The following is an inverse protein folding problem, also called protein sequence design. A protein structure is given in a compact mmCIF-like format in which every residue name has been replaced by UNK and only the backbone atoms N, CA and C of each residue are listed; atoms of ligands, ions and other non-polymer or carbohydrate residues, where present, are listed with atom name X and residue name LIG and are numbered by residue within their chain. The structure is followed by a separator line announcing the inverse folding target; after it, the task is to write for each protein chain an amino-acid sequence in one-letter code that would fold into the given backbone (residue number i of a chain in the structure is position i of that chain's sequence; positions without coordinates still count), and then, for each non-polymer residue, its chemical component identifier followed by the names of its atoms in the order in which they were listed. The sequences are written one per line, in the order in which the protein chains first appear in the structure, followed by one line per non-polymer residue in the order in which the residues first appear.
data_IF_936487296735
#
_entry.id   IF_936487296735
#
_cell.length_a   1.000
_cell.length_b   1.000
_cell.length_c   1.000
_cell.angle_alpha   90.00
_cell.angle_beta   90.00
_cell.angle_gamma   90.00
#
_symmetry.space_group_name_H-M   'P 1'
#
loop_
_entity.id
_entity.type
_entity.pdbx_description
1 polymer ?
#
# COMPACT_ATOMS: atom_id res chain seq x y z
N UNK A 1 -8.95 -12.08 -16.52
CA UNK A 1 -10.05 -12.08 -15.33
C UNK A 1 -8.80 -12.15 -14.08
N UNK A 2 -9.17 -10.72 -13.13
CA UNK A 2 -8.48 -10.99 -12.31
C UNK A 2 -9.40 -10.23 -11.37
N UNK A 3 -9.33 -10.83 -9.94
CA UNK A 3 -9.88 -10.06 -8.78
C UNK A 3 -9.24 -8.70 -8.40
N UNK A 4 -9.91 -7.63 -8.06
CA UNK A 4 -9.63 -6.45 -7.92
C UNK A 4 -10.19 -6.59 -6.19
N UNK A 5 -9.03 -5.71 -5.57
CA UNK A 5 -8.76 -6.06 -3.88
C UNK A 5 -8.92 -4.32 -3.69
N UNK A 6 -9.69 -4.02 -3.35
CA UNK A 6 -9.66 -2.28 -2.68
C UNK A 6 -10.08 -2.25 -1.46
N UNK A 7 -9.82 -1.27 -0.54
CA UNK A 7 -10.47 -1.08 0.75
C UNK A 7 -11.50 -0.40 0.69
N UNK A 8 -12.34 -1.23 1.77
CA UNK A 8 -13.55 -1.08 2.43
C UNK A 8 -14.05 0.52 1.75
N UNK A 9 -13.34 1.47 2.10
CA UNK A 9 -13.81 2.57 2.02
C UNK A 9 -13.79 3.19 0.48
N UNK A 10 -13.04 2.58 -0.14
CA UNK A 10 -13.18 3.18 -1.54
C UNK A 10 -14.46 3.01 -2.16
N UNK A 11 -14.85 3.89 -3.36
CA UNK A 11 -15.77 4.53 -3.64
C UNK A 11 -16.09 3.71 -5.01
N UNK A 12 -15.25 2.96 -5.36
CA UNK A 12 -15.54 2.35 -6.56
C UNK A 12 -16.55 1.11 -6.67
N UNK A 13 -17.13 1.15 -7.64
CA UNK A 13 -18.29 0.02 -7.35
C UNK A 13 -17.33 -1.47 -8.30
N UNK A 14 -16.32 -1.48 -8.75
CA UNK A 14 -15.97 -1.85 -9.83
C UNK A 14 -14.78 -3.08 -9.21
N UNK A 15 -15.21 -3.32 -7.64
CA UNK A 15 -14.11 -4.31 -6.42
C UNK A 15 -15.06 -4.80 -6.21
N UNK A 16 -13.88 -6.22 -6.71
CA UNK A 16 -14.91 -7.58 -6.08
C UNK A 16 -14.23 -8.13 -4.67
N UNK A 17 -13.15 -7.05 -4.14
CA UNK A 17 -13.64 -7.58 -2.78
C UNK A 17 -13.09 -6.53 -1.78
N UNK A 18 -13.84 -6.04 -0.61
CA UNK A 18 -13.19 -4.57 -0.37
C UNK A 18 -12.46 -5.09 1.47
N UNK A 19 -11.39 -4.39 1.66
CA UNK A 19 -11.01 -5.20 2.76
C UNK A 19 -10.62 -3.92 3.70
N UNK A 20 -10.86 -4.54 4.98
CA UNK A 20 -10.72 -3.23 5.87
C UNK A 20 -9.33 -3.70 6.78
N UNK A 21 -8.79 -2.59 7.18
CA UNK A 21 -7.51 -2.18 7.88
C UNK A 21 -7.12 -2.97 8.67
N UNK A 22 -6.33 -3.62 8.51
CA UNK A 22 -5.51 -5.21 9.24
C UNK A 22 -6.20 -6.56 9.01
N UNK A 23 -6.92 -6.40 8.04
CA UNK A 23 -8.05 -7.57 7.24
C UNK A 23 -6.97 -8.50 6.42
N UNK A 24 -7.17 -9.16 7.11
CA UNK A 24 -6.49 -10.49 5.76
C UNK A 24 -6.88 -11.71 4.46
N UNK A 25 -6.19 -11.14 3.01
CA UNK A 25 -7.14 -11.82 2.21
C UNK A 25 -6.22 -13.17 1.71
N UNK A 26 -6.73 -14.14 1.57
CA UNK A 26 -6.31 -15.38 1.11
C UNK A 26 -6.76 -15.76 -0.09
N UNK A 27 -5.40 -15.64 -0.86
CA UNK A 27 -5.62 -16.24 -2.09
C UNK A 27 -4.57 -17.46 -2.31
N UNK A 28 -5.43 -18.41 -3.12
CA UNK A 28 -4.28 -19.58 -3.33
C UNK A 28 -3.78 -19.73 -1.79
N UNK A 29 -2.38 -20.08 -2.04
CA UNK A 29 -1.49 -20.33 -1.46
C UNK A 29 -0.88 -18.79 -0.67
N UNK A 30 -1.40 -17.86 -1.08
CA UNK A 30 -0.85 -16.47 -1.12
C UNK A 30 -1.75 -15.67 0.27
N UNK A 31 -1.32 -15.65 1.48
CA UNK A 31 -2.38 -14.22 2.48
C UNK A 31 -1.31 -13.06 2.37
N UNK A 32 -2.47 -12.53 2.13
CA UNK A 32 -2.22 -10.34 1.95
C UNK A 32 -2.46 -9.71 3.47
N UNK A 33 -1.74 -9.26 4.21
CA UNK A 33 -2.66 -8.16 5.15
C UNK A 33 -2.89 -6.96 4.44
N UNK A 34 -3.91 -6.24 4.59
CA UNK A 34 -4.65 -4.82 4.21
C UNK A 34 -4.16 -4.22 5.50
N UNK A 35 -3.18 -3.23 4.74
CA UNK A 35 -3.05 -1.73 5.39
C UNK A 35 -3.82 -0.85 4.98
N UNK A 36 -4.58 -0.11 6.20
CA UNK A 36 -4.82 1.12 5.68
C UNK A 36 -3.88 2.20 5.58
N UNK A 37 -3.51 3.21 4.90
CA UNK A 37 -2.15 3.75 4.30
C UNK A 37 -2.46 5.09 4.06
N UNK A 38 -3.81 5.66 4.66
CA UNK A 38 -4.04 7.19 3.98
C UNK A 38 -3.01 8.08 3.50
N UNK A 39 -3.06 9.11 2.82
CA UNK A 39 -2.42 9.78 2.86
C UNK A 39 -2.28 10.48 1.39
N UNK A 40 -2.00 9.76 0.47
CA UNK A 40 -2.30 9.96 -0.98
C UNK A 40 -3.69 10.13 -1.62
N UNK A 41 -4.11 9.37 -1.15
CA UNK A 41 -5.76 9.81 -0.77
C UNK A 41 -6.32 8.46 0.29
N UNK A 42 -7.47 9.22 0.61
CA UNK A 42 -8.38 8.58 1.54
C UNK A 42 -8.42 7.33 1.71
N UNK A 43 -8.87 6.97 0.43
CA UNK A 43 -8.55 5.45 1.13
C UNK A 43 -7.66 4.06 0.23
N UNK A 44 -6.28 4.76 0.15
CA UNK A 44 -5.37 3.96 0.03
C UNK A 44 -4.78 3.28 1.02
N UNK A 45 -4.30 1.96 0.29
CA UNK A 45 -3.85 0.71 1.35
C UNK A 45 -2.91 0.46 0.48
N UNK A 46 -2.16 -0.48 1.75
CA UNK A 46 -1.31 -1.28 1.19
C UNK A 46 -1.41 -2.93 1.51
N UNK A 47 -0.15 -3.32 0.71
CA UNK A 47 -0.54 -5.47 1.26
C UNK A 47 0.62 -5.92 1.67
N UNK A 48 0.85 -6.15 2.37
CA UNK A 48 1.91 -6.80 3.35
C UNK A 48 1.68 -8.39 3.23
N UNK A 49 2.73 -8.96 2.52
CA UNK A 49 2.63 -10.47 2.61
C UNK A 49 4.36 -11.33 3.05
N UNK A 50 4.45 -12.21 4.13
CA UNK A 50 5.80 -12.78 4.00
C UNK A 50 7.03 -11.77 4.12
N UNK A 51 7.07 -11.42 2.91
CA UNK A 51 8.88 -10.97 2.68
C UNK A 51 8.98 -9.13 1.93
N UNK A 52 7.44 -9.18 1.58
CA UNK A 52 7.32 -7.71 0.67
C UNK A 52 5.62 -6.93 1.21
N UNK A 53 5.99 -5.94 0.85
CA UNK A 53 4.71 -5.35 0.78
C UNK A 53 4.66 -4.14 -0.14
N UNK A 54 3.07 -4.13 -0.89
CA UNK A 54 2.70 -3.39 -1.72
C UNK A 54 2.23 -2.18 -1.82
N UNK A 55 3.29 -1.07 -1.40
CA UNK A 55 2.34 -0.13 -1.41
C UNK A 55 1.61 0.94 -1.68
N UNK A 56 1.31 1.12 -3.24
CA UNK A 56 1.04 2.17 -4.56
C UNK A 56 1.53 3.18 -4.39
N UNK A 57 1.04 4.48 -4.28
CA UNK A 57 1.30 5.64 -4.24
C UNK A 57 1.37 6.37 -2.87
N UNK A 58 1.52 5.10 -1.41
CA UNK A 58 1.66 5.42 -0.79
C UNK A 58 3.32 5.96 -0.28
N UNK A 59 3.97 4.82 -0.51
CA UNK A 59 5.84 5.25 -1.03
C UNK A 59 6.21 4.65 -2.09
N UNK A 60 7.10 5.76 -2.69
CA UNK A 60 7.24 5.44 -4.03
C UNK A 60 9.32 5.11 -4.37
N UNK A 61 9.84 4.75 -4.62
CA UNK A 61 11.09 5.06 -4.88
C UNK A 61 11.82 6.46 -4.72
N UNK A 62 12.81 6.40 -3.87
CA UNK A 62 13.22 7.88 -3.47
C UNK A 62 11.68 8.82 -3.31
N UNK A 63 10.66 8.55 -2.57
CA UNK A 63 9.84 9.10 -2.67
C UNK A 63 8.24 8.86 -2.02
N UNK A 64 7.47 9.76 -1.83
CA UNK A 64 5.98 9.29 -2.03
C UNK A 64 5.21 9.73 -2.66
N UNK A 65 4.05 9.15 -2.91
CA UNK A 65 2.50 10.26 -3.44
C UNK A 65 2.38 11.56 -3.28
N UNK A 66 2.18 12.61 -4.43
CA UNK A 66 1.27 13.67 -3.62
C UNK A 66 0.17 14.10 -2.67
N UNK A 67 0.20 14.40 -1.83
CA UNK A 67 -1.15 14.45 -0.81
C UNK A 67 -1.79 15.87 -0.89
N UNK A 68 -1.70 16.62 -2.32
CA UNK A 68 -2.38 17.65 -1.51
C UNK A 68 -3.71 17.85 -2.81
N UNK A 69 -4.08 16.15 -3.36
CA UNK A 69 -5.17 15.85 -4.13
C UNK A 69 -6.09 14.80 -3.96
N UNK A 70 -7.42 14.84 -4.45
CA UNK A 70 -8.48 13.41 -3.83
C UNK A 70 -8.29 13.08 -2.37
N UNK A 71 -8.34 13.88 -1.54
CA UNK A 71 -8.47 13.73 -0.27
C UNK A 71 -6.74 13.56 0.56
N UNK A 72 -6.24 13.96 -0.09
CA UNK A 72 -4.72 13.54 0.55
C UNK A 72 -4.66 13.96 2.09
N UNK A 73 -3.46 13.90 2.06
CA UNK A 73 -3.25 14.38 3.80
C UNK A 73 -1.91 14.12 4.10
N UNK A 74 -1.11 15.20 4.03
CA UNK A 74 0.67 14.90 4.39
C UNK A 74 0.65 14.49 6.13
N UNK A 75 -0.02 14.77 6.67
CA UNK A 75 -0.18 13.90 7.70
C UNK A 75 -0.38 12.86 7.98
N UNK A 76 -1.28 12.55 7.06
CA UNK A 76 -1.75 10.77 7.28
C UNK A 76 -0.63 9.75 6.59
N UNK A 77 0.10 10.94 5.17
CA UNK A 77 0.92 9.89 4.94
C UNK A 77 2.17 9.72 6.35
N UNK A 78 2.24 10.53 6.44
CA UNK A 78 3.63 10.43 7.25
C UNK A 78 3.13 9.45 8.18
N UNK A 79 2.06 9.71 9.24
CA UNK A 79 2.09 8.58 10.25
C UNK A 79 1.81 7.17 8.88
N UNK A 80 0.96 6.88 7.92
CA UNK A 80 1.03 5.58 6.87
C UNK A 80 2.45 5.39 7.41
N UNK A 81 3.28 6.59 6.70
CA UNK A 81 4.95 5.58 6.29
C UNK A 81 5.38 5.37 7.57
N UNK A 82 5.80 6.15 8.23
CA UNK A 82 6.79 6.03 9.44
C UNK A 82 6.16 5.45 11.09
N UNK A 83 4.91 4.92 10.67
CA UNK A 83 3.95 4.49 11.93
C UNK A 83 3.72 3.14 11.34
N UNK A 84 3.03 2.16 10.68
CA UNK A 84 2.99 1.63 10.05
C UNK A 84 3.86 0.76 9.08
N UNK A 85 4.44 1.33 7.81
CA UNK A 85 5.08 0.51 7.10
C UNK A 85 6.53 0.30 7.60
N UNK A 86 6.90 1.32 8.28
CA UNK A 86 8.48 1.24 8.38
C UNK A 86 8.60 0.57 9.83
N UNK A 87 7.31 0.02 10.15
CA UNK A 87 7.48 -0.72 11.45
C UNK A 87 7.53 -2.25 11.24
N UNK A 88 7.68 -2.75 10.06
CA UNK A 88 7.78 -3.86 9.10
C UNK A 88 8.81 -4.58 9.15
N UNK A 89 9.32 -5.62 9.37
CA UNK A 89 10.59 -6.13 9.61
C UNK A 89 11.49 -5.71 8.25
N UNK A 90 12.61 -5.73 9.00
CA UNK A 90 13.37 -4.35 8.04
C UNK A 90 14.14 -4.85 7.18
N UNK A 91 13.94 -6.14 6.61
CA UNK A 91 14.10 -6.87 5.23
C UNK A 91 13.05 -6.78 4.39
N UNK A 92 11.89 -6.54 4.88
CA UNK A 92 10.61 -6.33 4.01
C UNK A 92 11.24 -5.28 3.04
N UNK A 93 10.94 -6.18 1.52
CA UNK A 93 11.17 -5.68 0.06
C UNK A 93 9.30 -4.87 -0.31
N UNK A 94 10.14 -3.05 -0.75
CA UNK A 94 9.25 -2.81 -1.30
C UNK A 94 8.80 -2.79 -3.01
N UNK A 95 7.58 -2.45 -3.24
CA UNK A 95 6.92 -2.52 -4.52
C UNK A 95 5.87 -1.77 -4.74
N UNK A 96 6.22 -0.74 -4.65
CA UNK A 96 5.72 1.07 -5.55
C UNK A 96 4.93 0.42 -6.23
N UNK A 97 3.70 1.45 -6.96
CA UNK A 97 2.91 1.66 -8.58
C UNK A 97 3.74 1.42 -9.37
N UNK A 98 4.66 2.23 -9.30
CA UNK A 98 5.56 2.93 -10.35
C UNK A 98 6.92 1.69 -10.45
N UNK A 99 6.93 0.55 -10.11
CA UNK A 99 8.14 -0.22 -10.74
C UNK A 99 8.07 -0.69 -11.74
N UNK A 100 6.81 -0.46 -12.42
CA UNK A 100 7.11 -1.04 -13.97
C UNK A 100 8.00 -0.43 -14.80
N UNK A 101 8.38 0.62 -14.30
CA UNK A 101 9.22 1.22 -15.27
C UNK A 101 10.32 0.99 -14.73
N UNK A 102 11.37 0.40 -14.46
CA UNK A 102 12.42 0.45 -13.41
C UNK A 102 12.78 -0.76 -12.93
N UNK A 103 14.00 -1.00 -12.68
CA UNK A 103 14.43 -2.39 -11.86
C UNK A 103 13.77 -1.32 -10.32
N UNK A 104 13.71 -2.34 -9.77
CA UNK A 104 13.15 -2.10 -8.08
C UNK A 104 14.53 -2.12 -7.73
N UNK A 105 14.53 -0.98 -6.66
CA UNK A 105 16.08 -0.82 -5.74
C UNK A 105 15.26 -0.45 -4.37
N UNK A 106 14.46 -1.79 -3.87
CA UNK A 106 13.89 -1.38 -2.45
C UNK A 106 14.87 -1.27 -1.26
N UNK A 107 16.26 -1.19 -1.23
CA UNK A 107 17.27 -1.05 -0.24
C UNK A 107 16.96 0.56 -0.46
N UNK A 108 16.82 1.57 -1.43
CA UNK A 108 16.95 2.79 -1.31
C UNK A 108 16.09 2.82 -0.23
N UNK A 109 15.22 2.31 0.39
CA UNK A 109 13.81 3.30 1.37
C UNK A 109 14.56 2.75 2.79
N UNK A 110 15.60 1.85 3.16
CA UNK A 110 16.04 1.41 3.95
C UNK A 110 17.32 1.99 4.57
#
# INVERSE_FOLDING_TARGET
NCTRIMGDNSPSEVVDIKVKDGEKVKIEDIELTALHTPGHTICSFSFFMKDRVFTGDTLLINGTGRTDFQGGSAKDQYDSIFNRLLKLPEETLVYPALLFRKKIITQDFK
#
